data_IF_938547732691
#
_entry.id   IF_938547732691
#
_cell.length_a   1.000
_cell.length_b   1.000
_cell.length_c   1.000
_cell.angle_alpha   90.00
_cell.angle_beta   90.00
_cell.angle_gamma   90.00
#
_symmetry.space_group_name_H-M   'P 1'
#
loop_
_entity.id
_entity.type
_entity.pdbx_description
1 polymer ?
#
# COMPACT_ATOMS: atom_id res chain seq x y z
N UNK A 1 -5.40 25.87 -78.53
CA UNK A 1 -5.67 24.84 -77.58
C UNK A 1 -4.28 24.38 -77.18
N UNK A 2 -3.04 24.91 -76.69
CA UNK A 2 -2.04 24.99 -76.31
C UNK A 2 -1.75 24.60 -75.38
N UNK A 3 -1.48 23.20 -75.01
CA UNK A 3 -1.39 22.06 -73.62
C UNK A 3 0.16 23.14 -73.74
N UNK A 4 0.49 23.40 -72.45
CA UNK A 4 1.89 23.81 -71.80
C UNK A 4 2.42 22.90 -70.90
N UNK A 5 3.24 21.31 -71.35
CA UNK A 5 3.38 20.78 -70.39
C UNK A 5 4.50 21.19 -69.52
N UNK A 6 4.55 21.69 -68.29
CA UNK A 6 5.39 22.30 -67.55
C UNK A 6 6.13 20.94 -66.89
N UNK A 7 7.57 20.19 -67.73
CA UNK A 7 8.05 19.31 -67.58
C UNK A 7 8.89 20.26 -66.31
N UNK A 8 8.69 19.32 -65.10
CA UNK A 8 9.36 19.69 -63.68
C UNK A 8 11.35 19.13 -64.00
N UNK A 9 11.25 20.07 -64.12
CA UNK A 9 13.13 19.99 -64.32
C UNK A 9 13.65 19.51 -63.02
N UNK A 10 13.86 18.12 -63.04
CA UNK A 10 14.35 17.63 -61.34
C UNK A 10 15.49 18.16 -61.35
N UNK A 11 16.37 18.87 -60.74
CA UNK A 11 17.61 19.27 -60.98
C UNK A 11 18.42 18.10 -60.24
N UNK A 12 18.81 17.17 -61.39
CA UNK A 12 20.26 16.06 -60.81
C UNK A 12 21.55 16.57 -60.10
N UNK A 13 21.52 17.21 -58.97
CA UNK A 13 22.63 17.76 -58.26
C UNK A 13 23.09 16.50 -57.19
N UNK A 14 23.70 15.67 -57.44
CA UNK A 14 24.17 14.61 -56.57
C UNK A 14 24.68 15.18 -55.02
N UNK A 15 24.51 14.62 -54.06
CA UNK A 15 25.46 14.67 -52.57
C UNK A 15 26.40 15.35 -52.76
N UNK A 16 26.56 15.92 -52.18
CA UNK A 16 28.36 16.00 -52.33
C UNK A 16 28.36 15.31 -50.94
N UNK A 17 29.77 14.58 -50.81
CA UNK A 17 30.24 14.01 -49.27
C UNK A 17 29.87 14.63 -48.26
N UNK A 18 30.42 15.74 -48.09
CA UNK A 18 29.92 16.99 -47.18
C UNK A 18 28.55 16.50 -46.44
N UNK A 19 27.72 16.96 -47.28
CA UNK A 19 26.29 16.79 -46.85
C UNK A 19 25.79 15.53 -46.41
N UNK A 20 26.31 14.48 -47.30
CA UNK A 20 25.61 12.76 -46.69
C UNK A 20 26.58 13.15 -45.09
N UNK A 21 27.77 13.31 -44.98
CA UNK A 21 28.36 13.08 -43.06
C UNK A 21 27.48 14.18 -42.40
N UNK A 22 27.19 15.37 -42.93
CA UNK A 22 26.34 16.40 -42.05
C UNK A 22 24.93 15.38 -41.59
N UNK A 23 24.15 14.79 -42.63
CA UNK A 23 22.90 14.44 -42.30
C UNK A 23 23.06 13.57 -41.58
N UNK A 24 24.04 12.22 -41.68
CA UNK A 24 24.39 11.42 -40.82
C UNK A 24 24.22 11.82 -39.65
N UNK A 25 25.40 13.17 -39.40
CA UNK A 25 25.61 13.62 -38.13
C UNK A 25 24.24 13.93 -37.44
N UNK A 26 23.46 14.59 -37.93
CA UNK A 26 22.54 15.20 -37.68
C UNK A 26 21.66 14.37 -37.17
N UNK A 27 21.52 12.96 -38.02
CA UNK A 27 20.50 11.91 -37.62
C UNK A 27 20.87 11.43 -36.84
N UNK A 28 21.87 11.27 -36.24
CA UNK A 28 22.81 10.98 -34.95
C UNK A 28 22.65 11.07 -33.70
N UNK A 29 22.80 12.28 -34.15
CA UNK A 29 22.24 13.78 -32.67
C UNK A 29 20.65 13.24 -32.14
N UNK A 30 19.48 13.55 -33.31
CA UNK A 30 18.52 13.34 -33.25
C UNK A 30 18.37 11.57 -32.67
N UNK A 31 18.40 11.06 -33.20
CA UNK A 31 18.38 9.45 -32.57
C UNK A 31 18.75 9.40 -31.07
N UNK A 32 19.55 10.00 -30.26
CA UNK A 32 20.13 9.68 -28.92
C UNK A 32 19.01 10.34 -28.24
N UNK A 33 18.55 12.02 -29.14
CA UNK A 33 17.70 12.39 -28.01
C UNK A 33 16.41 11.89 -27.91
N UNK A 34 15.77 11.18 -28.76
CA UNK A 34 14.79 10.24 -29.10
C UNK A 34 14.84 9.14 -28.02
N UNK A 35 16.11 8.42 -28.09
CA UNK A 35 16.39 7.78 -27.13
C UNK A 35 16.33 7.98 -25.75
N UNK A 36 16.92 9.41 -24.96
CA UNK A 36 16.91 9.49 -23.99
C UNK A 36 15.98 10.12 -23.04
N UNK A 37 14.77 10.30 -24.65
CA UNK A 37 13.17 10.89 -23.95
C UNK A 37 12.13 9.40 -23.84
N UNK A 38 12.66 8.51 -24.62
CA UNK A 38 11.62 7.17 -24.76
C UNK A 38 12.57 6.46 -23.13
N UNK A 39 13.73 6.26 -22.81
CA UNK A 39 14.15 5.69 -21.79
C UNK A 39 13.63 6.84 -20.14
N UNK A 40 13.88 7.78 -20.43
CA UNK A 40 13.51 8.59 -19.90
C UNK A 40 11.40 8.79 -19.18
N UNK A 41 10.87 8.41 -20.16
CA UNK A 41 9.54 8.42 -19.74
C UNK A 41 9.19 7.13 -19.84
N UNK A 42 9.69 5.92 -20.16
CA UNK A 42 9.83 4.76 -19.33
C UNK A 42 9.97 4.51 -17.64
N UNK A 43 10.70 5.36 -17.47
CA UNK A 43 11.04 5.83 -15.60
C UNK A 43 10.51 6.16 -15.37
N UNK A 44 9.90 7.53 -15.55
CA UNK A 44 8.59 8.23 -15.40
C UNK A 44 7.35 7.13 -14.91
N UNK A 45 6.80 6.56 -16.01
CA UNK A 45 6.02 6.01 -15.57
C UNK A 45 5.82 4.35 -14.95
N UNK A 46 6.38 4.02 -14.76
CA UNK A 46 7.19 2.88 -13.65
C UNK A 46 7.03 3.51 -12.35
N UNK A 47 7.70 4.39 -12.19
CA UNK A 47 7.48 5.39 -10.88
C UNK A 47 6.56 5.52 -10.80
N UNK A 48 5.28 6.24 -11.42
CA UNK A 48 4.02 6.75 -11.50
C UNK A 48 3.37 5.30 -10.91
N UNK A 49 3.16 4.34 -11.62
CA UNK A 49 2.71 3.01 -11.86
C UNK A 49 2.71 2.47 -10.54
N UNK A 50 4.15 2.39 -9.76
CA UNK A 50 4.74 1.80 -8.24
C UNK A 50 3.93 2.57 -7.15
N UNK A 51 3.88 3.90 -7.63
CA UNK A 51 3.53 4.22 -6.89
C UNK A 51 1.86 4.69 -6.31
N UNK A 52 1.11 4.23 -7.35
CA UNK A 52 -0.15 4.46 -7.75
C UNK A 52 -1.07 2.66 -7.13
N UNK A 53 0.11 1.64 -7.48
CA UNK A 53 -0.33 0.20 -6.84
C UNK A 53 0.44 0.35 -5.54
N UNK A 54 1.12 0.84 -4.59
CA UNK A 54 1.28 1.08 -3.28
C UNK A 54 0.32 1.64 -2.86
N UNK A 55 0.03 2.76 -2.70
CA UNK A 55 -1.51 3.96 -2.44
C UNK A 55 -2.63 3.06 -2.54
N UNK A 56 -2.75 2.32 -3.55
CA UNK A 56 -4.27 1.41 -3.81
C UNK A 56 -3.60 0.73 -2.79
N UNK A 57 -3.00 -0.39 -2.96
CA UNK A 57 -2.48 -1.43 -1.63
C UNK A 57 -2.63 -0.98 -0.16
N UNK A 58 -2.22 -0.14 0.19
CA UNK A 58 -2.35 0.90 1.42
C UNK A 58 -3.97 1.12 1.48
N UNK A 59 -4.66 1.92 0.56
CA UNK A 59 -6.07 2.35 1.20
C UNK A 59 -7.25 1.12 1.65
N UNK A 60 -6.46 0.09 0.40
CA UNK A 60 -7.36 -1.44 0.97
C UNK A 60 -7.13 -1.84 2.29
N UNK A 61 -5.67 -1.99 2.09
CA UNK A 61 -5.59 -2.63 3.79
C UNK A 61 -6.29 -1.60 4.89
N UNK A 62 -5.87 -0.12 5.00
CA UNK A 62 -6.61 0.78 5.88
C UNK A 62 -8.13 0.43 5.95
N UNK A 63 -8.82 0.07 4.96
CA UNK A 63 -10.40 0.20 4.92
C UNK A 63 -10.89 -1.40 5.33
N UNK A 64 -9.83 -1.90 5.53
CA UNK A 64 -9.94 -3.72 5.58
C UNK A 64 -9.52 -3.50 7.37
N UNK A 65 -9.13 -2.97 7.93
CA UNK A 65 -8.50 -2.45 9.25
C UNK A 65 -9.43 -1.46 10.04
N UNK A 66 -9.65 -0.80 9.16
CA UNK A 66 -11.37 0.25 10.00
C UNK A 66 -12.48 -0.32 10.04
N UNK A 67 -12.97 -1.77 9.18
CA UNK A 67 -14.15 -1.95 8.90
C UNK A 67 -14.01 -3.43 10.31
N UNK A 68 -12.91 -4.04 10.28
CA UNK A 68 -12.37 -4.80 11.82
C UNK A 68 -12.51 -4.34 12.81
N UNK A 69 -12.36 -3.21 13.13
CA UNK A 69 -12.13 -2.11 14.07
C UNK A 69 -13.34 -1.67 14.58
N UNK A 70 -13.93 -1.12 13.43
CA UNK A 70 -15.57 -0.81 13.42
C UNK A 70 -16.37 -1.67 14.14
N UNK A 71 -16.18 -2.46 13.42
CA UNK A 71 -17.19 -4.26 14.20
C UNK A 71 -16.75 -4.68 15.69
N UNK A 72 -15.60 -4.01 16.36
CA UNK A 72 -15.54 -4.48 17.78
C UNK A 72 -16.29 -3.87 18.12
N UNK A 73 -17.18 -4.58 19.27
CA UNK A 73 -17.92 -4.35 20.36
C UNK A 73 -17.69 -4.71 22.34
N UNK A 74 -16.59 -5.56 22.18
CA UNK A 74 -16.49 -5.59 24.00
C UNK A 74 -15.18 -5.57 24.32
N UNK A 75 -13.98 -6.06 23.67
CA UNK A 75 -12.43 -5.85 24.09
C UNK A 75 -11.77 -5.46 22.82
N UNK A 76 -10.61 -4.48 23.06
CA UNK A 76 -9.50 -4.35 22.13
C UNK A 76 -8.00 -4.75 22.87
N UNK A 77 -7.09 -5.75 22.63
CA UNK A 77 -6.06 -5.43 23.13
C UNK A 77 -4.61 -5.06 22.22
N UNK A 78 -3.43 -4.39 22.71
CA UNK A 78 -2.97 -4.37 21.56
C UNK A 78 -1.61 -4.92 22.45
N UNK A 79 -0.46 -5.48 21.47
CA UNK A 79 0.72 -6.31 21.94
C UNK A 79 2.37 -5.76 21.48
N UNK A 80 3.15 -5.49 22.00
CA UNK A 80 4.69 -5.48 21.51
C UNK A 80 5.11 -6.35 21.52
N UNK A 81 6.20 -6.95 20.70
CA UNK A 81 7.02 -8.36 21.67
C UNK A 81 6.64 -9.25 22.42
N UNK A 82 5.19 -9.03 22.69
CA UNK A 82 4.17 -10.35 23.75
C UNK A 82 3.67 -9.16 24.75
N UNK A 83 4.47 -7.95 25.08
CA UNK A 83 3.91 -7.30 26.10
C UNK A 83 2.39 -6.11 25.46
N UNK A 84 1.78 -6.17 26.79
CA UNK A 84 0.68 -5.31 26.81
C UNK A 84 0.75 -3.75 26.47
N UNK A 85 0.45 -3.22 25.28
CA UNK A 85 0.64 -1.41 25.34
C UNK A 85 -0.27 -1.25 24.87
N UNK A 86 -0.77 0.17 25.01
CA UNK A 86 -2.09 1.07 24.44
C UNK A 86 -1.43 1.61 23.37
N UNK A 87 0.00 2.23 23.27
CA UNK A 87 0.48 2.98 22.18
C UNK A 87 1.86 3.19 22.02
N UNK A 88 2.20 3.06 20.37
CA UNK A 88 3.77 2.87 19.96
C UNK A 88 3.79 4.08 18.76
N UNK A 89 3.24 4.53 18.84
CA UNK A 89 3.23 5.76 17.77
C UNK A 89 4.95 6.62 17.79
N UNK A 90 5.52 6.62 16.98
CA UNK A 90 7.01 7.13 16.89
C UNK A 90 7.84 6.42 17.29
N UNK A 91 7.68 4.91 17.94
CA UNK A 91 8.67 3.88 18.31
C UNK A 91 8.79 3.37 17.15
N UNK A 92 10.26 2.98 16.61
CA UNK A 92 10.56 2.29 15.76
C UNK A 92 10.77 1.00 16.47
N UNK A 93 10.05 0.39 16.66
CA UNK A 93 10.29 -0.96 17.68
C UNK A 93 9.81 -2.29 15.93
N UNK A 94 11.06 -3.16 15.75
CA UNK A 94 10.66 -4.20 15.00
C UNK A 94 10.21 -5.25 15.88
N UNK A 95 9.66 -5.35 16.79
CA UNK A 95 8.93 -6.20 17.47
C UNK A 95 7.91 -7.00 16.89
N UNK A 96 7.17 -8.24 16.85
CA UNK A 96 5.94 -8.44 16.39
C UNK A 96 5.00 -7.62 17.20
N UNK A 97 3.77 -7.14 16.42
CA UNK A 97 2.62 -6.69 17.20
C UNK A 97 1.28 -7.50 16.83
N UNK A 98 0.40 -7.34 17.66
CA UNK A 98 -0.48 -8.31 18.01
C UNK A 98 -1.98 -6.93 18.27
N UNK A 99 -2.54 -6.95 17.02
CA UNK A 99 -4.29 -6.22 17.92
C UNK A 99 -5.13 -7.20 17.70
N UNK A 100 -6.01 -7.18 18.77
CA UNK A 100 -6.45 -8.78 19.47
C UNK A 100 -8.00 -7.88 19.54
N UNK A 101 -9.38 -7.81 18.63
CA UNK A 101 -10.38 -7.31 18.69
C UNK A 101 -11.30 -8.47 18.75
N UNK A 102 -12.11 -8.09 20.16
CA UNK A 102 -13.10 -8.88 20.67
C UNK A 102 -14.40 -8.67 20.38
N UNK A 103 -15.61 -9.32 19.45
CA UNK A 103 -16.89 -8.71 19.30
C UNK A 103 -18.11 -10.12 19.73
N UNK A 104 -19.10 -9.83 20.46
CA UNK A 104 -20.02 -10.53 20.92
C UNK A 104 -21.42 -10.10 19.82
N UNK A 105 -21.75 -11.37 19.32
CA UNK A 105 -22.77 -11.09 18.32
C UNK A 105 -23.55 -12.86 18.73
N UNK A 106 -25.13 -11.93 18.49
CA UNK A 106 -25.74 -12.78 18.57
C UNK A 106 -26.14 -13.43 17.28
N UNK A 107 -26.43 -14.74 17.09
CA UNK A 107 -26.92 -16.10 16.09
C UNK A 107 -28.08 -15.80 16.23
N UNK A 108 -28.68 -16.50 14.99
CA UNK A 108 -30.03 -16.39 14.51
C UNK A 108 -31.26 -17.21 15.68
N UNK A 109 -30.41 -17.72 16.64
CA UNK A 109 -30.88 -18.75 18.27
C UNK A 109 -31.46 -17.34 19.19
N UNK A 110 -30.36 -16.43 19.33
CA UNK A 110 -30.48 -15.77 20.31
C UNK A 110 -29.15 -15.74 21.29
N UNK A 111 -28.58 -16.56 20.61
CA UNK A 111 -27.06 -17.23 21.48
C UNK A 111 -26.15 -16.26 21.15
N UNK A 112 -25.81 -16.05 22.18
CA UNK A 112 -24.52 -14.97 21.99
C UNK A 112 -23.33 -15.89 21.74
N UNK A 113 -22.36 -15.03 20.75
CA UNK A 113 -21.28 -15.64 20.21
C UNK A 113 -19.85 -14.89 20.41
N UNK A 114 -18.75 -15.06 21.05
CA UNK A 114 -17.79 -14.71 20.82
C UNK A 114 -17.32 -14.71 19.29
N UNK A 115 -16.53 -13.47 19.20
CA UNK A 115 -16.03 -13.37 17.56
C UNK A 115 -14.49 -13.00 17.85
N UNK A 116 -13.08 -13.48 17.86
CA UNK A 116 -11.85 -12.87 18.03
C UNK A 116 -11.26 -12.64 16.41
N UNK A 117 -10.75 -11.66 16.27
CA UNK A 117 -10.03 -11.01 15.00
C UNK A 117 -8.89 -10.57 15.40
N UNK A 118 -7.95 -10.55 14.77
CA UNK A 118 -6.40 -10.40 15.22
C UNK A 118 -5.79 -10.00 13.76
N UNK A 119 -5.23 -8.73 13.99
CA UNK A 119 -4.13 -8.10 12.99
C UNK A 119 -2.57 -8.56 13.63
N UNK A 120 -1.84 -8.94 12.79
CA UNK A 120 -0.64 -9.46 13.56
C UNK A 120 0.67 -9.14 12.51
N UNK A 121 1.35 -8.07 12.64
CA UNK A 121 2.40 -7.85 12.49
C UNK A 121 3.33 -8.40 12.44
N UNK A 122 3.97 -9.11 11.28
CA UNK A 122 6.03 -9.74 10.90
C UNK A 122 6.64 -9.03 10.71
N UNK A 123 7.57 -7.97 11.51
CA UNK A 123 8.30 -6.98 10.92
C UNK A 123 9.22 -8.39 10.44
N UNK A 124 10.05 -9.55 10.26
CA UNK A 124 11.18 -10.62 9.50
C UNK A 124 10.06 -10.87 8.00
N UNK A 125 9.10 -10.87 8.28
CA UNK A 125 8.11 -11.08 7.11
C UNK A 125 8.02 -9.93 6.38
N UNK A 126 7.81 -8.67 6.69
CA UNK A 126 7.27 -7.61 6.24
C UNK A 126 5.70 -8.31 5.67
N UNK A 127 4.90 -8.56 6.52
CA UNK A 127 3.39 -8.55 6.29
C UNK A 127 2.53 -8.70 7.74
N UNK A 128 1.24 -8.64 7.30
CA UNK A 128 0.41 -7.77 8.44
C UNK A 128 -0.64 -8.83 7.96
N UNK A 129 -1.35 -9.89 8.63
CA UNK A 129 -2.05 -11.05 8.52
C UNK A 129 -3.05 -10.55 9.35
N UNK A 130 -4.35 -10.86 8.52
CA UNK A 130 -5.42 -11.27 9.98
C UNK A 130 -5.88 -13.06 10.09
N UNK A 131 -6.44 -12.83 11.31
CA UNK A 131 -6.78 -14.42 11.83
C UNK A 131 -7.92 -13.78 12.37
N UNK A 132 -9.00 -14.97 11.67
CA UNK A 132 -10.32 -14.98 12.59
C UNK A 132 -10.21 -16.15 13.35
N UNK A 133 -10.90 -15.79 14.59
CA UNK A 133 -11.16 -16.98 15.58
C UNK A 133 -10.14 -18.08 15.96
N UNK A 134 -8.34 -17.35 16.12
CA UNK A 134 -7.21 -18.19 15.99
C UNK A 134 -7.50 -19.70 16.97
N UNK A 135 -8.62 -19.73 17.78
CA UNK A 135 -8.61 -21.06 19.12
C UNK A 135 -9.35 -21.67 17.86
N UNK A 136 -10.22 -21.51 16.91
CA UNK A 136 -11.27 -22.71 16.20
C UNK A 136 -10.42 -22.95 14.99
N UNK A 137 -9.32 -22.49 13.68
CA UNK A 137 -8.81 -22.96 13.14
C UNK A 137 -8.01 -23.39 13.12
N UNK A 138 -6.64 -23.38 14.42
CA UNK A 138 -5.26 -24.53 14.40
C UNK A 138 -4.68 -23.93 13.66
N UNK A 139 -4.90 -22.89 13.17
CA UNK A 139 -3.63 -22.14 12.26
C UNK A 139 -3.01 -21.10 12.89
N UNK A 140 -1.74 -21.47 12.95
CA UNK A 140 -0.32 -20.18 13.34
C UNK A 140 -0.23 -19.34 12.22
N UNK A 141 -0.92 -19.13 10.99
CA UNK A 141 -0.83 -18.38 10.22
C UNK A 141 -1.63 -17.85 9.59
N UNK A 142 -2.38 -16.66 9.72
CA UNK A 142 -3.23 -16.21 8.94
C UNK A 142 -3.60 -15.63 7.52
N UNK A 143 -4.85 -15.39 7.30
CA UNK A 143 -4.76 -14.75 5.41
C UNK A 143 -3.97 -13.20 5.22
N UNK A 144 -2.95 -13.38 4.34
CA UNK A 144 -1.99 -11.78 4.21
C UNK A 144 -3.05 -10.74 4.08
N UNK A 145 -3.12 -9.78 4.75
CA UNK A 145 -4.12 -8.60 4.57
C UNK A 145 -3.11 -7.61 3.48
N UNK A 146 -1.91 -7.54 3.93
CA UNK A 146 -0.92 -6.94 3.20
C UNK A 146 0.88 -7.40 3.41
N UNK A 147 1.04 -7.29 2.46
CA UNK A 147 3.08 -7.38 1.53
C UNK A 147 3.53 -6.01 1.84
N UNK A 148 4.63 -6.10 2.18
CA UNK A 148 5.63 -5.38 1.92
C UNK A 148 5.58 -4.30 3.12
N UNK A 149 4.98 -4.81 4.26
CA UNK A 149 4.77 -3.96 5.75
C UNK A 149 5.88 -3.48 6.38
N UNK A 150 6.57 -2.53 6.37
CA UNK A 150 7.98 -2.07 7.26
C UNK A 150 7.54 -1.00 8.23
N UNK A 151 6.31 -1.22 9.08
CA UNK A 151 5.38 -0.57 9.91
C UNK A 151 4.38 -0.49 9.93
N UNK A 152 4.12 -1.12 11.08
CA UNK A 152 2.48 -0.95 11.91
C UNK A 152 2.07 -0.93 13.37
N UNK A 153 1.74 0.57 13.47
CA UNK A 153 1.84 1.48 14.97
C UNK A 153 0.26 1.40 15.05
N UNK A 154 -0.26 1.27 16.33
CA UNK A 154 -0.95 1.02 16.69
C UNK A 154 -1.07 2.23 18.33
N UNK A 155 -2.35 3.66 18.56
CA UNK A 155 -2.91 3.53 19.21
C UNK A 155 -4.06 3.56 19.98
N UNK A 156 -4.31 2.60 20.85
CA UNK A 156 -5.55 2.59 21.71
C UNK A 156 -6.44 2.99 22.80
N UNK A 157 -5.75 3.85 23.31
CA UNK A 157 -5.66 4.36 24.62
C UNK A 157 -7.03 5.64 24.63
N UNK A 158 -7.37 5.52 23.29
CA UNK A 158 -8.30 6.73 23.50
C UNK A 158 -9.95 5.77 23.04
N UNK A 159 -9.75 4.10 22.62
CA UNK A 159 -10.58 3.33 22.08
C UNK A 159 -11.71 3.15 23.14
N UNK A 160 -11.42 3.39 24.61
CA UNK A 160 -12.11 3.32 26.02
C UNK A 160 -13.57 4.07 25.91
N UNK A 161 -12.71 5.47 25.96
CA UNK A 161 -13.54 6.89 26.56
C UNK A 161 -13.77 7.43 25.46
N UNK A 162 -13.07 7.24 23.73
CA UNK A 162 -13.99 7.97 22.90
C UNK A 162 -14.16 7.36 21.81
N UNK A 163 -13.64 6.07 22.24
CA UNK A 163 -14.27 5.12 21.16
C UNK A 163 -13.64 5.28 19.65
N UNK A 164 -12.09 5.83 19.77
CA UNK A 164 -11.60 6.19 18.54
C UNK A 164 -10.15 5.42 18.95
N UNK A 165 -9.52 4.33 17.26
CA UNK A 165 -8.29 3.99 17.32
C UNK A 165 -7.54 4.40 16.18
N UNK A 166 -6.45 4.80 16.87
CA UNK A 166 -5.38 5.17 15.26
C UNK A 166 -4.24 4.19 15.14
N UNK A 167 -4.05 4.17 13.71
CA UNK A 167 -3.08 3.44 13.35
C UNK A 167 -2.32 3.89 12.60
N UNK A 168 -0.97 3.57 12.30
CA UNK A 168 -0.11 4.06 11.17
C UNK A 168 -0.07 2.66 10.43
N UNK A 169 0.00 2.84 9.03
CA UNK A 169 0.67 1.80 8.39
C UNK A 169 1.82 2.32 7.43
N UNK A 170 2.85 1.46 7.26
CA UNK A 170 4.02 2.04 6.28
C UNK A 170 4.52 0.61 5.83
N UNK A 171 4.51 0.66 3.87
CA UNK A 171 4.69 0.11 3.15
C UNK A 171 5.84 0.64 2.35
N UNK A 172 6.13 -0.66 1.99
CA UNK A 172 7.66 0.00 1.27
C UNK A 172 7.64 -1.12 -0.03
N UNK A 173 7.43 -0.77 -1.23
CA UNK A 173 7.70 -1.76 -2.49
C UNK A 173 8.50 -0.84 -3.40
N UNK A 174 9.47 -1.67 -3.99
CA UNK A 174 10.73 -0.69 -5.04
C UNK A 174 11.11 -0.02 -4.78
N UNK A 175 11.92 0.28 -3.62
CA UNK A 175 12.12 1.86 -3.41
C UNK A 175 11.43 2.78 -2.81
N UNK A 176 9.99 2.63 -3.24
CA UNK A 176 9.03 3.75 -2.69
C UNK A 176 8.52 3.20 -1.13
N UNK A 177 8.12 4.49 -0.52
CA UNK A 177 7.87 4.31 1.38
C UNK A 177 6.40 4.90 0.89
N UNK A 178 5.40 4.81 1.54
CA UNK A 178 4.29 5.48 1.73
C UNK A 178 4.02 5.01 3.36
N UNK A 179 3.67 6.46 3.87
CA UNK A 179 3.35 5.84 5.22
C UNK A 179 1.94 6.71 5.48
N UNK A 180 1.26 5.93 6.00
CA UNK A 180 -0.53 6.66 6.62
C UNK A 180 -0.90 6.31 7.46
N UNK A 181 -1.33 7.51 8.24
CA UNK A 181 -2.03 7.54 9.48
C UNK A 181 -3.55 7.23 9.54
N UNK A 182 -4.15 6.45 10.06
CA UNK A 182 -5.56 6.72 10.00
C UNK A 182 -6.35 6.68 11.43
N UNK A 183 -7.89 6.84 11.58
CA UNK A 183 -8.05 7.15 12.76
C UNK A 183 -9.39 6.53 12.16
N UNK A 184 -9.97 4.86 13.02
CA UNK A 184 -11.08 4.32 13.14
C UNK A 184 -11.76 4.73 14.44
N UNK A 185 -13.55 4.48 14.19
CA UNK A 185 -13.85 4.84 15.16
C UNK A 185 -15.07 3.86 15.97
N UNK A 186 -15.05 3.66 16.64
CA UNK A 186 -16.08 2.16 17.47
C UNK A 186 -16.86 3.04 17.36
N UNK A 187 -18.16 1.61 16.83
CA UNK A 187 -19.73 1.93 17.12
C UNK A 187 -20.14 1.84 18.81
N UNK A 188 -19.33 0.94 19.71
CA UNK A 188 -19.49 1.29 20.81
C UNK A 188 -18.41 1.40 21.76
N UNK A 189 -18.37 1.72 23.15
CA UNK A 189 -17.42 2.05 23.83
C UNK A 189 -16.90 0.51 24.36
N UNK A 190 -15.59 0.44 24.37
CA UNK A 190 -15.22 -0.88 24.88
C UNK A 190 -14.01 -1.14 25.43
N UNK A 191 -13.69 -2.13 26.73
CA UNK A 191 -12.12 -2.55 27.14
C UNK A 191 -11.24 -2.29 26.41
N UNK A 192 -10.46 -1.98 26.83
CA UNK A 192 -9.06 -1.84 26.81
C UNK A 192 -8.29 -2.72 27.62
N UNK A 193 -7.44 -3.43 26.63
CA UNK A 193 -6.57 -4.47 27.52
C UNK A 193 -6.97 -5.54 28.80
N UNK A 194 -8.24 -5.31 28.67
CA UNK A 194 -8.34 -6.74 30.09
C UNK A 194 -8.17 -7.81 29.92
N UNK A 195 -7.61 -8.25 31.28
CA UNK A 195 -7.66 -9.73 31.43
C UNK A 195 -9.12 -9.95 31.24
N UNK A 196 -9.18 -11.27 30.64
CA UNK A 196 -10.70 -12.14 30.43
C UNK A 196 -10.21 -13.22 30.84
#
# INVERSE_FOLDING_TARGET
MDDRKQQLKLNNRGLTLVELIAAIAIIGIFGAVRASFITSGMNFYRHVSDTSAVQRSMQNTLESIENLVIDTNDTIKYQVGGVAAENDFGQENQSEKLLVMKSIREDSSGAENEVVDVLRWRPDEKKLYYIRNPKKQGTTYGEVLADNVVGFNVDISQAGTEGVVHFQLTITKRGETVSQTYTAALRNKIKINSES
#
